data_IF_459670138812
#
_entry.id   IF_459670138812
#
_cell.length_a   1.000
_cell.length_b   1.000
_cell.length_c   1.000
_cell.angle_alpha   90.00
_cell.angle_beta   90.00
_cell.angle_gamma   90.00
#
_symmetry.space_group_name_H-M   'P 1'
#
loop_
_entity.id
_entity.type
_entity.pdbx_description
1 polymer ?
#
# COMPACT_ATOMS: atom_id res chain seq x y z
N UNK A 1 -70.57 0.90 -0.69
CA UNK A 1 -70.74 -0.61 0.76
C UNK A 1 -69.44 -1.20 1.31
N UNK A 2 -69.46 -0.36 2.40
CA UNK A 2 -69.15 -0.73 3.69
C UNK A 2 -67.65 -1.51 3.62
N UNK A 3 -66.40 -0.60 4.15
CA UNK A 3 -66.94 -0.48 6.08
C UNK A 3 -65.54 -0.87 6.26
N UNK A 4 -64.59 -0.12 6.97
CA UNK A 4 -64.44 0.32 8.40
C UNK A 4 -63.79 -0.26 9.35
N UNK A 5 -62.33 0.24 9.72
CA UNK A 5 -61.82 -0.35 11.48
C UNK A 5 -60.32 -0.83 11.34
N UNK A 6 -59.58 -0.25 11.65
CA UNK A 6 -59.30 1.26 12.48
C UNK A 6 -58.92 0.00 13.67
N UNK A 7 -57.37 -0.01 13.96
CA UNK A 7 -56.74 -0.11 15.55
C UNK A 7 -55.66 0.51 15.56
N UNK A 8 -55.52 2.04 16.22
CA UNK A 8 -54.18 2.74 17.04
C UNK A 8 -54.03 1.54 18.14
N UNK A 9 -53.05 1.44 18.74
CA UNK A 9 -52.53 1.03 19.79
C UNK A 9 -51.29 1.87 20.47
N UNK A 10 -51.41 2.36 20.71
CA UNK A 10 -50.22 3.26 21.55
C UNK A 10 -50.34 2.51 23.45
N UNK A 11 -49.00 2.59 23.69
CA UNK A 11 -48.55 2.10 25.12
C UNK A 11 -47.00 2.58 24.83
N UNK A 12 -47.39 3.96 26.68
CA UNK A 12 -46.38 4.22 27.85
C UNK A 12 -45.23 4.31 27.95
N UNK A 13 -44.71 5.33 28.32
CA UNK A 13 -43.78 5.40 29.02
C UNK A 13 -43.86 4.89 30.27
N UNK A 14 -43.02 4.21 30.25
CA UNK A 14 -42.56 4.09 32.09
C UNK A 14 -40.72 4.66 32.11
N UNK A 15 -40.95 5.66 32.98
CA UNK A 15 -39.65 6.07 33.57
C UNK A 15 -39.64 5.11 35.04
N UNK A 16 -38.31 5.26 35.14
CA UNK A 16 -37.64 4.77 36.42
C UNK A 16 -36.31 5.61 36.71
N UNK A 17 -36.44 6.68 37.38
CA UNK A 17 -35.52 7.21 38.22
C UNK A 17 -35.05 6.54 39.53
N UNK A 18 -33.72 6.40 39.22
CA UNK A 18 -33.36 5.40 40.88
C UNK A 18 -31.75 6.53 40.80
N UNK A 19 -32.24 7.58 42.22
CA UNK A 19 -30.75 8.11 42.69
C UNK A 19 -30.68 7.04 43.85
N UNK A 20 -28.92 7.51 43.58
CA UNK A 20 -28.41 6.33 44.61
C UNK A 20 -26.56 7.05 45.03
N UNK A 21 -26.61 7.96 45.74
CA UNK A 21 -25.47 8.39 46.52
C UNK A 21 -23.94 7.28 46.54
N UNK A 22 -23.23 8.03 46.40
CA UNK A 22 -22.14 8.25 47.33
C UNK A 22 -20.82 6.95 47.48
N UNK A 23 -19.81 7.28 47.07
CA UNK A 23 -18.92 6.66 48.25
C UNK A 23 -17.57 6.51 47.71
N UNK A 24 -16.62 7.54 47.98
CA UNK A 24 -14.91 7.32 48.76
C UNK A 24 -14.04 7.03 47.87
N UNK A 25 -13.35 7.62 47.34
CA UNK A 25 -11.64 7.46 46.79
C UNK A 25 -11.19 6.18 47.90
N UNK A 26 -10.25 5.63 47.15
CA UNK A 26 -9.56 4.48 47.82
C UNK A 26 -8.65 4.76 47.18
N UNK A 27 -7.14 5.43 47.29
CA UNK A 27 -6.01 5.73 47.09
C UNK A 27 -5.29 4.15 47.73
N UNK A 28 -4.81 3.54 46.03
CA UNK A 28 -3.86 2.38 46.44
C UNK A 28 -2.55 2.81 45.86
N UNK A 29 -1.86 2.89 47.15
CA UNK A 29 -0.23 2.56 47.56
C UNK A 29 0.69 2.32 46.38
N UNK A 30 1.63 2.91 45.48
CA UNK A 30 2.42 2.26 44.52
C UNK A 30 3.33 1.33 45.57
N UNK A 31 3.71 0.43 45.82
CA UNK A 31 4.70 -0.16 46.42
C UNK A 31 6.24 -0.21 45.21
N UNK A 32 7.19 0.39 45.77
CA UNK A 32 8.06 0.18 45.30
C UNK A 32 8.93 -0.68 45.61
N UNK A 33 9.03 -1.98 45.00
CA UNK A 33 10.29 -2.79 45.34
C UNK A 33 11.61 -2.50 44.75
N UNK A 34 12.39 -1.65 45.96
CA UNK A 34 13.95 -1.61 45.65
C UNK A 34 14.71 -2.80 45.80
N UNK A 35 14.81 -3.81 44.75
CA UNK A 35 16.25 -5.11 45.12
C UNK A 35 17.33 -4.43 45.49
N UNK A 36 17.84 -4.37 46.55
CA UNK A 36 19.27 -4.63 47.30
C UNK A 36 20.00 -5.45 46.33
N UNK A 37 21.11 -4.94 45.50
CA UNK A 37 22.25 -5.83 45.54
C UNK A 37 23.19 -5.75 46.34
N UNK A 38 23.39 -7.08 46.91
CA UNK A 38 24.59 -7.73 47.98
C UNK A 38 25.72 -7.74 47.27
N UNK A 39 26.84 -6.96 47.91
CA UNK A 39 28.19 -7.24 47.44
C UNK A 39 28.68 -8.11 48.29
N UNK A 40 29.40 -9.30 48.38
CA UNK A 40 30.22 -9.98 48.40
C UNK A 40 31.34 -10.62 48.27
N UNK A 41 33.03 -9.58 48.77
CA UNK A 41 33.98 -10.42 48.31
C UNK A 41 34.54 -11.48 47.79
N UNK A 42 35.64 -10.40 47.37
CA UNK A 42 36.77 -11.46 46.01
C UNK A 42 37.89 -12.32 47.36
N UNK A 43 38.71 -12.97 46.74
CA UNK A 43 39.68 -13.14 46.96
C UNK A 43 41.10 -13.13 45.37
N UNK A 44 42.05 -12.12 45.71
CA UNK A 44 42.97 -11.72 45.57
C UNK A 44 44.06 -12.99 44.53
N UNK A 45 44.33 -13.19 43.90
CA UNK A 45 45.10 -14.40 43.05
C UNK A 45 45.94 -13.76 41.99
N UNK A 46 47.15 -13.36 42.59
CA UNK A 46 48.19 -12.35 41.81
C UNK A 46 48.71 -13.68 40.72
N UNK A 47 48.53 -13.33 39.24
CA UNK A 47 49.10 -13.73 38.26
C UNK A 47 49.44 -12.90 37.29
N UNK A 48 50.96 -12.80 36.99
CA UNK A 48 52.02 -12.09 36.51
C UNK A 48 51.72 -11.93 34.63
N UNK A 49 51.57 -10.46 34.44
CA UNK A 49 51.45 -10.45 32.74
C UNK A 49 52.19 -10.44 32.01
N UNK A 50 52.12 -11.38 31.06
CA UNK A 50 53.04 -11.03 29.94
C UNK A 50 52.44 -10.35 28.63
N UNK A 51 52.65 -9.05 28.77
CA UNK A 51 52.42 -8.44 27.62
C UNK A 51 53.21 -8.49 25.90
N UNK A 52 51.71 -9.31 25.25
CA UNK A 52 52.42 -9.44 24.07
C UNK A 52 51.27 -8.29 23.04
N UNK A 53 52.33 -7.19 23.07
CA UNK A 53 51.39 -6.49 21.69
C UNK A 53 51.81 -7.15 19.88
N UNK A 54 50.70 -7.28 19.76
CA UNK A 54 50.50 -7.57 18.31
C UNK A 54 49.91 -6.41 17.68
N UNK A 55 51.15 -6.00 16.08
CA UNK A 55 50.62 -4.25 15.87
C UNK A 55 50.19 -5.17 14.48
N UNK A 56 48.78 -5.47 14.45
CA UNK A 56 48.59 -5.42 12.74
C UNK A 56 48.87 -4.63 12.02
N UNK A 57 49.67 -4.49 11.01
CA UNK A 57 49.88 -3.84 9.68
C UNK A 57 48.46 -3.85 8.82
N UNK A 58 47.39 -3.28 8.61
CA UNK A 58 46.81 -3.57 8.05
C UNK A 58 47.15 -2.78 6.33
N UNK A 59 47.38 -3.54 5.40
CA UNK A 59 47.62 -3.02 4.16
C UNK A 59 46.85 -2.61 3.24
N UNK A 60 46.24 -1.51 3.18
CA UNK A 60 45.49 -0.97 2.55
C UNK A 60 45.78 -1.04 0.92
N UNK A 61 45.32 -2.34 -0.22
CA UNK A 61 45.55 -2.30 -1.51
C UNK A 61 44.63 -1.27 -1.87
N UNK A 62 44.81 -0.68 -2.78
CA UNK A 62 43.67 0.38 -3.65
C UNK A 62 43.86 -0.41 -5.36
N UNK A 63 42.82 -1.32 -6.15
CA UNK A 63 42.70 -1.31 -6.99
C UNK A 63 41.89 -0.54 -8.08
N UNK A 64 42.47 0.23 -8.87
CA UNK A 64 42.29 1.59 -9.59
C UNK A 64 41.74 0.12 -10.76
N UNK A 65 39.94 0.47 -10.96
CA UNK A 65 39.45 -0.40 -12.05
C UNK A 65 39.21 0.87 -13.23
N UNK A 66 39.95 0.88 -14.05
CA UNK A 66 39.87 1.80 -14.94
C UNK A 66 38.65 1.05 -15.98
N UNK A 67 37.38 2.20 -15.76
CA UNK A 67 36.38 1.34 -16.89
C UNK A 67 36.89 2.21 -18.24
N UNK A 68 37.00 1.33 -18.99
CA UNK A 68 36.74 1.92 -20.29
C UNK A 68 35.30 2.09 -20.95
N UNK A 69 34.89 3.03 -21.20
CA UNK A 69 33.43 3.32 -21.97
C UNK A 69 33.89 3.24 -23.36
N UNK A 70 33.54 1.82 -24.24
CA UNK A 70 33.16 2.03 -25.44
C UNK A 70 31.92 2.97 -25.75
N UNK A 71 31.78 3.75 -26.06
CA UNK A 71 30.52 4.82 -26.95
C UNK A 71 30.31 4.15 -28.57
N UNK A 72 29.08 2.95 -28.34
CA UNK A 72 28.89 2.53 -29.87
C UNK A 72 28.15 3.83 -30.21
N UNK A 73 28.46 4.38 -31.37
CA UNK A 73 27.80 5.40 -32.57
C UNK A 73 26.68 4.30 -33.05
N UNK A 74 25.25 4.49 -33.01
CA UNK A 74 23.95 4.07 -33.83
C UNK A 74 23.97 4.51 -34.61
N UNK A 75 23.81 4.10 -35.99
CA UNK A 75 23.37 5.59 -37.24
C UNK A 75 21.78 5.49 -37.25
N UNK A 76 21.47 6.40 -37.73
CA UNK A 76 20.45 7.24 -37.56
C UNK A 76 19.35 6.09 -38.61
N UNK A 77 18.14 5.57 -38.31
CA UNK A 77 17.70 4.70 -38.55
C UNK A 77 16.57 6.06 -39.28
N UNK A 78 16.36 5.65 -40.69
CA UNK A 78 15.97 6.52 -41.60
C UNK A 78 14.60 6.04 -41.96
N UNK A 79 13.41 6.37 -41.42
CA UNK A 79 12.36 5.95 -41.01
C UNK A 79 11.22 6.35 -42.91
N UNK A 80 11.57 5.66 -44.32
CA UNK A 80 10.87 6.18 -45.25
C UNK A 80 9.53 6.42 -45.06
N UNK A 81 8.69 6.81 -45.26
CA UNK A 81 7.10 7.07 -45.64
C UNK A 81 6.48 6.74 -46.08
N UNK A 82 5.69 5.83 -46.31
CA UNK A 82 4.81 5.32 -47.26
C UNK A 82 3.91 6.50 -47.96
N UNK A 83 4.30 6.71 -49.30
CA UNK A 83 3.65 7.57 -50.20
C UNK A 83 1.94 7.35 -49.96
N UNK A 84 1.15 8.48 -49.93
CA UNK A 84 -0.26 8.85 -50.36
C UNK A 84 -1.30 8.20 -50.97
N UNK A 85 -1.85 7.32 -51.56
CA UNK A 85 -2.36 6.91 -52.53
C UNK A 85 -3.19 8.15 -52.85
N UNK A 86 -3.81 7.27 -54.50
CA UNK A 86 -4.56 8.29 -55.23
C UNK A 86 -6.23 9.20 -54.96
N UNK A 87 -5.86 10.07 -55.18
CA UNK A 87 -7.76 10.86 -54.92
C UNK A 87 -8.22 10.38 -55.73
N UNK A 88 -9.50 9.54 -55.62
CA UNK A 88 -10.64 9.18 -56.10
C UNK A 88 -11.70 10.54 -56.09
N UNK A 89 -12.27 10.59 -57.16
CA UNK A 89 -13.20 11.77 -57.25
C UNK A 89 -14.62 11.46 -57.38
N UNK A 90 -15.42 12.20 -56.53
CA UNK A 90 -16.94 11.36 -56.36
C UNK A 90 -17.61 11.65 -57.24
N UNK A 91 -17.88 10.88 -57.47
CA UNK A 91 -19.71 10.60 -58.70
C UNK A 91 -20.77 10.91 -57.84
N UNK A 92 -21.82 11.54 -58.33
CA UNK A 92 -22.74 12.81 -57.98
C UNK A 92 -24.06 11.72 -58.08
N UNK A 93 -24.17 11.10 -57.00
CA UNK A 93 -25.40 10.68 -56.40
C UNK A 93 -26.20 11.03 -55.98
N UNK A 94 -27.64 10.91 -56.31
CA UNK A 94 -29.05 11.80 -56.26
C UNK A 94 -29.48 11.64 -54.80
N UNK A 95 -30.00 13.10 -54.00
CA UNK A 95 -30.22 13.09 -52.72
C UNK A 95 -31.49 12.31 -52.32
N UNK A 96 -31.87 11.19 -51.64
CA UNK A 96 -32.88 10.71 -51.12
C UNK A 96 -32.84 11.59 -49.75
N UNK A 97 -33.71 12.72 -49.44
CA UNK A 97 -34.19 13.19 -47.99
C UNK A 97 -34.57 12.26 -46.99
N UNK A 98 -33.41 11.96 -46.05
CA UNK A 98 -33.70 11.17 -45.06
C UNK A 98 -33.83 11.69 -44.10
N UNK A 99 -34.82 11.81 -43.45
CA UNK A 99 -35.67 13.07 -42.27
C UNK A 99 -34.83 12.32 -40.95
N UNK A 100 -33.61 13.27 -40.30
CA UNK A 100 -32.38 13.14 -39.55
C UNK A 100 -33.32 13.09 -38.23
N UNK A 101 -33.39 11.53 -37.62
CA UNK A 101 -33.87 11.12 -36.35
C UNK A 101 -32.73 10.51 -35.66
N UNK A 102 -31.80 11.61 -35.58
CA UNK A 102 -30.23 11.30 -35.03
C UNK A 102 -30.52 11.04 -33.36
N UNK A 103 -30.01 10.03 -33.20
CA UNK A 103 -30.46 9.24 -31.72
C UNK A 103 -29.47 10.70 -31.44
N UNK A 104 -30.11 11.02 -29.05
CA UNK A 104 -29.34 11.66 -29.04
C UNK A 104 -27.76 11.24 -28.82
N UNK A 105 -26.45 11.84 -29.06
CA UNK A 105 -25.45 11.34 -28.68
C UNK A 105 -25.30 10.74 -27.19
N UNK A 106 -24.27 9.81 -27.23
CA UNK A 106 -24.33 8.81 -26.28
C UNK A 106 -23.57 9.51 -25.03
N UNK A 107 -24.20 9.85 -23.81
CA UNK A 107 -23.44 10.91 -22.71
C UNK A 107 -22.34 9.70 -22.42
N UNK A 108 -21.18 10.31 -23.43
CA UNK A 108 -19.47 10.10 -22.89
C UNK A 108 -19.47 10.78 -21.62
N UNK A 109 -19.73 9.72 -20.30
CA UNK A 109 -19.58 10.17 -19.33
C UNK A 109 -17.56 9.79 -19.00
N UNK A 110 -17.08 10.38 -19.79
CA UNK A 110 -15.66 9.90 -19.83
C UNK A 110 -14.49 9.91 -18.13
N UNK A 111 -14.91 8.31 -17.82
CA UNK A 111 -14.13 8.18 -16.32
C UNK A 111 -12.84 8.98 -16.38
N UNK A 112 -12.58 9.66 -15.18
CA UNK A 112 -11.08 10.33 -15.24
C UNK A 112 -9.54 8.96 -15.81
N UNK A 113 -8.91 9.76 -16.70
CA UNK A 113 -7.67 8.71 -16.89
C UNK A 113 -7.37 7.74 -15.21
N UNK A 114 -7.11 6.76 -15.05
CA UNK A 114 -6.56 5.73 -13.96
C UNK A 114 -5.39 6.42 -13.22
N UNK A 115 -5.01 6.75 -13.67
CA UNK A 115 -3.48 7.65 -13.17
C UNK A 115 -3.60 9.58 -12.26
N UNK A 116 -5.19 9.99 -12.59
CA UNK A 116 -5.54 10.62 -11.69
C UNK A 116 -6.12 10.48 -10.51
N UNK A 117 -5.59 10.99 -9.41
CA UNK A 117 -6.10 11.33 -8.28
C UNK A 117 -7.27 11.10 -7.86
N UNK A 118 -8.55 10.09 -7.55
CA UNK A 118 -9.34 9.98 -7.19
C UNK A 118 -10.20 11.21 -6.00
N UNK A 119 -11.15 11.84 -6.30
CA UNK A 119 -11.46 13.07 -6.00
C UNK A 119 -11.54 12.82 -4.28
N UNK A 120 -12.25 11.61 -4.09
CA UNK A 120 -12.71 10.89 -2.73
C UNK A 120 -12.02 10.76 -2.08
N UNK A 121 -10.50 10.69 -1.85
CA UNK A 121 -9.17 10.26 -1.46
C UNK A 121 -9.32 10.75 -0.32
N UNK A 122 -9.84 11.69 0.56
CA UNK A 122 -9.65 12.55 1.56
C UNK A 122 -8.74 14.25 1.66
N UNK A 123 -7.92 13.98 2.40
CA UNK A 123 -7.29 15.28 2.39
C UNK A 123 -5.74 15.32 3.14
N UNK A 124 -4.94 16.04 3.43
CA UNK A 124 -3.44 16.34 4.11
C UNK A 124 -2.62 15.06 3.49
N UNK A 125 -1.61 14.31 3.91
CA UNK A 125 -0.35 13.61 3.45
C UNK A 125 -1.08 12.39 3.80
N UNK A 126 -1.18 11.16 2.39
CA UNK A 126 -1.72 10.09 3.00
C UNK A 126 -0.93 9.27 1.65
N UNK A 127 -1.45 7.85 1.89
CA UNK A 127 -1.33 7.26 0.06
C UNK A 127 -2.32 6.64 0.39
N UNK A 128 -2.93 6.92 -0.81
CA UNK A 128 -4.13 6.13 -1.78
C UNK A 128 -4.32 4.83 -2.32
N UNK A 129 -4.95 4.30 -1.89
CA UNK A 129 -5.29 2.80 -2.90
C UNK A 129 -7.12 2.98 -3.16
N UNK A 130 -6.96 2.67 -4.83
CA UNK A 130 -8.35 2.32 -5.58
C UNK A 130 -7.76 0.98 -5.60
N UNK A 131 -9.18 -0.06 -5.15
CA UNK A 131 -9.48 -1.76 -5.47
C UNK A 131 -9.48 -1.39 -6.99
N UNK A 132 -10.19 -0.73 -7.52
CA UNK A 132 -10.74 -0.52 -9.13
C UNK A 132 -9.86 -0.28 -10.26
N UNK A 133 -8.98 0.36 -9.53
CA UNK A 133 -7.88 0.69 -10.56
C UNK A 133 -6.45 -0.07 -10.03
N UNK A 134 -6.48 -0.99 -9.10
CA UNK A 134 -5.39 -1.90 -8.90
C UNK A 134 -4.14 -0.26 -8.85
N UNK A 135 -4.13 0.30 -8.40
CA UNK A 135 -3.48 1.68 -8.31
C UNK A 135 -3.30 2.45 -6.77
N UNK A 136 -2.32 3.12 -6.46
CA UNK A 136 -1.53 3.65 -5.23
C UNK A 136 -1.17 4.79 -5.80
N UNK A 137 -1.36 6.04 -4.82
CA UNK A 137 -1.00 7.57 -5.17
C UNK A 137 -0.40 7.62 -3.85
N UNK A 138 0.90 8.29 -3.83
CA UNK A 138 1.07 8.99 -2.33
C UNK A 138 0.93 10.52 -2.89
N UNK A 139 0.56 11.00 -1.99
CA UNK A 139 -0.19 12.51 -1.34
C UNK A 139 0.22 13.24 -0.33
N UNK A 140 1.12 14.27 -1.05
CA UNK A 140 1.68 15.27 0.53
C UNK A 140 0.43 16.35 0.39
N UNK A 141 1.15 16.84 2.27
CA UNK A 141 0.43 17.27 3.10
C UNK A 141 -0.73 18.58 2.22
N UNK A 142 -0.23 18.96 0.98
CA UNK A 142 -0.88 20.37 -0.19
C UNK A 142 -1.77 19.41 -0.93
N UNK A 143 -1.50 17.78 -1.26
CA UNK A 143 -2.37 17.64 -2.26
C UNK A 143 -1.72 17.24 -3.17
N UNK A 144 -0.41 17.70 -3.37
CA UNK A 144 0.50 17.08 -4.50
C UNK A 144 0.63 15.90 -4.49
N UNK A 145 0.52 15.10 -6.14
CA UNK A 145 0.86 13.77 -5.77
C UNK A 145 2.45 12.91 -6.27
N UNK A 146 3.29 13.49 -5.49
CA UNK A 146 4.35 12.88 -5.06
C UNK A 146 5.06 11.22 -5.83
N UNK A 147 3.53 10.52 -6.20
CA UNK A 147 4.45 9.41 -7.04
C UNK A 147 2.96 8.61 -7.10
N UNK A 148 2.75 8.12 -8.42
CA UNK A 148 1.55 6.68 -8.51
C UNK A 148 1.70 5.54 -8.95
N UNK A 149 1.53 4.43 -9.32
CA UNK A 149 1.98 3.00 -9.89
C UNK A 149 0.53 2.10 -9.82
N UNK A 150 0.85 1.22 -10.44
CA UNK A 150 0.15 0.13 -10.35
C UNK A 150 0.54 -0.89 -9.00
N UNK A 151 -0.39 -1.60 -8.57
CA UNK A 151 -0.02 -2.85 -7.87
C UNK A 151 -1.25 -3.99 -7.73
N UNK A 152 -1.43 -4.78 -7.16
CA UNK A 152 -1.66 -5.92 -7.45
C UNK A 152 -2.45 -6.27 -6.11
N UNK A 153 -3.66 -5.97 -6.01
CA UNK A 153 -4.37 -5.99 -4.62
C UNK A 153 -5.28 -7.27 -4.27
N UNK A 154 -6.74 -7.37 -3.91
CA UNK A 154 -7.66 -7.70 -4.27
C UNK A 154 -9.38 -7.04 -4.37
N UNK A 155 -9.75 -7.74 -5.44
CA UNK A 155 -11.12 -7.24 -6.02
C UNK A 155 -12.07 -7.18 -4.97
N UNK A 156 -12.57 -8.12 -4.54
CA UNK A 156 -13.14 -8.95 -3.74
C UNK A 156 -13.47 -8.37 -2.50
N UNK A 157 -14.67 -7.74 -1.84
CA UNK A 157 -14.99 -7.06 -0.64
C UNK A 157 -14.28 -7.43 0.78
N UNK A 158 -13.88 -8.44 1.12
CA UNK A 158 -13.59 -9.26 2.03
C UNK A 158 -11.79 -7.75 2.53
N UNK A 159 -10.92 -8.12 2.05
CA UNK A 159 -9.62 -7.58 1.99
C UNK A 159 -9.36 -6.40 0.60
N UNK A 160 -8.35 -5.41 1.62
CA UNK A 160 -8.78 -4.21 2.74
C UNK A 160 -10.28 -3.84 2.65
N UNK A 161 -11.27 -4.00 3.05
CA UNK A 161 -12.09 -2.80 3.14
C UNK A 161 -12.29 -1.15 2.93
N UNK A 162 -12.61 -0.48 2.15
CA UNK A 162 -12.79 0.40 1.56
C UNK A 162 -13.06 1.20 2.87
N UNK A 163 -11.76 2.47 3.26
CA UNK A 163 -12.14 2.94 4.68
C UNK A 163 -10.86 3.95 4.96
N UNK A 164 -10.68 4.36 5.69
CA UNK A 164 -9.44 5.15 6.57
C UNK A 164 -8.59 4.08 7.55
N UNK A 165 -7.24 3.93 7.51
CA UNK A 165 -6.29 3.16 8.27
C UNK A 165 -5.11 4.39 8.30
N UNK A 166 -4.23 4.05 9.21
CA UNK A 166 -2.86 4.02 9.87
C UNK A 166 -2.28 3.21 9.41
N UNK A 167 -0.84 3.41 8.90
CA UNK A 167 0.15 2.44 8.88
C UNK A 167 0.33 2.21 10.61
N UNK A 168 0.54 0.80 11.04
CA UNK A 168 0.73 0.37 12.52
C UNK A 168 1.92 -0.66 12.93
N UNK A 169 2.67 -1.08 11.91
CA UNK A 169 3.83 -1.53 12.05
C UNK A 169 4.37 -1.88 10.34
N UNK A 170 5.75 -1.95 10.75
CA UNK A 170 6.72 -2.34 9.24
C UNK A 170 7.83 -3.33 9.79
N UNK A 171 8.06 -4.15 8.47
CA UNK A 171 9.11 -4.98 8.09
C UNK A 171 10.00 -5.25 7.60
N UNK A 172 11.26 -5.02 7.13
CA UNK A 172 12.40 -4.99 6.52
C UNK A 172 12.24 -6.19 5.34
N UNK A 173 11.58 -7.25 6.55
CA UNK A 173 11.50 -8.75 5.38
C UNK A 173 10.41 -9.30 6.45
N UNK A 174 9.71 -10.42 5.86
CA UNK A 174 9.11 -11.16 6.25
C UNK A 174 8.49 -12.17 5.27
N UNK A 175 7.68 -13.33 5.80
CA UNK A 175 7.18 -14.74 5.23
C UNK A 175 5.98 -14.42 5.29
N UNK A 176 5.01 -15.67 4.56
CA UNK A 176 3.81 -15.93 5.00
C UNK A 176 3.78 -16.68 6.30
N UNK A 177 2.94 -16.71 7.31
CA UNK A 177 2.60 -18.06 8.64
C UNK A 177 2.35 -19.44 8.00
N UNK A 178 1.32 -19.42 6.94
CA UNK A 178 1.13 -20.51 6.49
C UNK A 178 1.66 -21.15 5.58
N UNK A 179 2.96 -20.18 5.39
CA UNK A 179 3.46 -21.13 3.72
C UNK A 179 4.85 -20.08 4.24
N UNK A 180 5.54 -20.67 4.98
CA UNK A 180 7.43 -20.06 5.34
C UNK A 180 7.98 -19.64 3.87
N UNK A 181 8.02 -20.32 3.08
CA UNK A 181 8.47 -20.71 1.92
C UNK A 181 8.41 -19.45 1.41
N UNK A 182 7.44 -18.54 1.23
CA UNK A 182 6.92 -17.53 0.35
C UNK A 182 7.06 -16.06 1.05
N UNK A 183 8.34 -15.50 0.85
CA UNK A 183 8.73 -14.07 1.60
C UNK A 183 8.74 -13.41 0.76
N UNK A 184 8.55 -12.00 1.50
CA UNK A 184 8.96 -10.67 0.47
C UNK A 184 9.43 -9.60 1.81
N UNK A 185 9.81 -8.44 0.82
CA UNK A 185 10.83 -7.25 1.40
C UNK A 185 9.41 -6.10 1.60
N UNK A 186 9.61 -4.84 2.63
CA UNK A 186 9.50 -3.66 2.47
C UNK A 186 8.07 -3.87 3.18
N UNK A 187 7.57 -4.52 3.63
CA UNK A 187 5.88 -4.43 4.66
C UNK A 187 5.92 -3.81 5.38
N UNK A 188 4.82 -2.74 4.81
CA UNK A 188 3.96 -1.68 5.13
C UNK A 188 2.97 -2.12 5.69
N UNK A 189 2.12 -2.26 7.14
CA UNK A 189 1.17 -2.58 7.18
C UNK A 189 0.12 -1.71 7.86
N UNK A 190 -1.22 -1.70 7.43
CA UNK A 190 -1.97 -0.50 7.60
C UNK A 190 -3.60 -0.95 8.14
N UNK A 191 -3.78 -2.46 7.87
CA UNK A 191 -5.05 -2.64 8.49
C UNK A 191 -4.78 -4.45 8.83
N UNK A 192 -5.91 -5.06 8.99
CA UNK A 192 -6.33 -6.88 9.46
C UNK A 192 -7.34 -7.27 8.78
N UNK A 193 -6.87 -8.38 8.10
CA UNK A 193 -7.64 -8.92 7.78
C UNK A 193 -9.02 -9.76 8.24
N UNK A 194 -10.06 -10.10 8.20
CA UNK A 194 -11.21 -11.02 9.28
C UNK A 194 -10.52 -12.28 9.84
N UNK A 195 -9.48 -12.73 8.99
CA UNK A 195 -8.96 -13.96 9.89
C UNK A 195 -7.76 -13.52 11.14
N UNK A 196 -7.75 -12.43 11.10
CA UNK A 196 -6.35 -11.66 12.08
C UNK A 196 -5.28 -11.28 11.11
N UNK A 197 -4.99 -11.84 10.21
CA UNK A 197 -3.80 -11.47 9.17
C UNK A 197 -3.59 -10.04 9.01
N UNK A 198 -2.09 -9.69 8.78
CA UNK A 198 -1.96 -8.57 8.32
C UNK A 198 -1.92 -8.00 7.02
N UNK A 199 -2.79 -7.17 6.66
CA UNK A 199 -3.14 -6.64 5.34
C UNK A 199 -1.89 -4.88 5.50
N UNK A 200 -1.02 -5.14 4.12
CA UNK A 200 -0.02 -4.06 4.06
C UNK A 200 0.41 -3.43 2.65
N UNK A 201 1.19 -3.08 1.91
CA UNK A 201 2.15 -3.04 0.84
C UNK A 201 3.15 -3.53 1.37
N UNK A 202 3.87 -4.18 -0.16
CA UNK A 202 4.92 -5.11 -0.01
C UNK A 202 5.19 -5.37 -1.74
N UNK A 203 7.29 -5.63 -1.60
CA UNK A 203 7.03 -6.07 -2.75
C UNK A 203 6.27 -7.00 -3.56
N UNK A 204 6.42 -7.72 -4.58
CA UNK A 204 5.80 -9.01 -5.23
C UNK A 204 6.37 -10.38 -4.43
N UNK A 205 5.99 -11.42 -3.65
CA UNK A 205 6.71 -12.06 -3.26
C UNK A 205 7.01 -13.07 -3.66
N UNK A 206 8.26 -13.59 -3.36
CA UNK A 206 8.86 -14.60 -3.75
C UNK A 206 8.47 -16.18 -3.21
N UNK A 207 8.76 -17.19 -3.86
CA UNK A 207 9.34 -18.69 -3.44
C UNK A 207 10.99 -18.56 -3.02
N UNK A 208 11.43 -18.94 -2.17
CA UNK A 208 12.52 -18.64 -1.42
C UNK A 208 13.38 -19.89 -1.70
N UNK A 209 12.68 -21.17 -1.73
CA UNK A 209 13.36 -22.63 -2.32
C UNK A 209 12.90 -22.65 -3.82
N UNK A 210 12.10 -22.05 -4.50
CA UNK A 210 12.39 -22.15 -6.46
C UNK A 210 12.91 -20.99 -6.80
N UNK A 211 13.12 -19.56 -5.88
CA UNK A 211 13.43 -18.21 -6.41
C UNK A 211 12.59 -17.83 -7.55
N UNK A 212 11.18 -18.12 -7.66
CA UNK A 212 10.22 -18.03 -8.50
C UNK A 212 9.12 -16.95 -7.97
N UNK A 213 9.34 -15.93 -8.55
CA UNK A 213 8.00 -14.45 -7.99
C UNK A 213 6.47 -14.97 -8.38
N UNK A 214 5.99 -15.26 -7.05
CA UNK A 214 4.55 -15.51 -7.29
C UNK A 214 3.61 -14.79 -8.82
N UNK A 215 4.05 -13.35 -9.00
CA UNK A 215 3.86 -12.94 -9.96
C UNK A 215 5.02 -12.42 -10.84
N UNK A 216 4.78 -12.09 -12.04
CA UNK A 216 5.16 -10.91 -12.79
C UNK A 216 5.44 -9.43 -12.70
N UNK A 217 5.97 -8.76 -12.90
CA UNK A 217 5.90 -7.16 -12.67
C UNK A 217 4.90 -6.47 -14.00
N UNK A 218 4.68 -7.40 -14.92
CA UNK A 218 3.58 -7.03 -16.21
C UNK A 218 2.30 -7.37 -15.96
N UNK A 219 2.06 -8.14 -14.60
CA UNK A 219 0.83 -8.26 -14.01
C UNK A 219 0.08 -7.22 -12.97
N UNK A 220 1.03 -5.81 -12.84
CA UNK A 220 0.66 -5.60 -11.56
C UNK A 220 -0.87 -4.46 -12.49
N UNK A 221 -1.64 -4.10 -12.07
CA UNK A 221 -2.73 -3.59 -12.67
C UNK A 221 -3.71 -4.79 -12.08
N UNK A 222 -3.46 -5.63 -11.84
CA UNK A 222 -4.21 -6.87 -11.56
C UNK A 222 -4.65 -7.64 -10.39
N UNK A 223 -5.98 -7.98 -10.03
CA UNK A 223 -6.38 -8.81 -8.74
C UNK A 223 -5.91 -9.59 -8.09
N UNK A 224 -4.57 -10.18 -8.27
CA UNK A 224 -3.89 -11.39 -7.94
C UNK A 224 -3.39 -11.46 -6.38
N UNK A 225 -3.92 -11.11 -5.58
CA UNK A 225 -3.63 -11.16 -4.04
C UNK A 225 -5.03 -11.45 -3.25
N UNK A 226 -4.11 -12.22 -2.20
CA UNK A 226 -5.18 -12.81 -1.33
C UNK A 226 -5.25 -11.25 -0.46
N UNK A 227 -4.95 -10.27 -0.09
CA UNK A 227 -5.39 -8.83 0.12
C UNK A 227 -4.84 -7.80 1.15
N UNK A 228 -2.73 -8.48 0.56
CA UNK A 228 -1.99 -7.70 0.57
C UNK A 228 -2.11 -6.64 -0.94
N UNK A 229 -1.15 -5.72 -0.79
CA UNK A 229 -1.07 -4.96 -1.66
C UNK A 229 0.60 -4.90 -2.16
N UNK A 230 0.27 -5.94 -3.62
CA UNK A 230 1.79 -6.16 -4.21
C UNK A 230 2.51 -5.05 -5.12
N UNK A 231 3.65 -4.73 -5.32
CA UNK A 231 4.11 -3.51 -5.79
C UNK A 231 5.51 -4.07 -6.49
N UNK A 232 6.20 -3.72 -7.61
CA UNK A 232 7.41 -3.92 -8.06
C UNK A 232 8.19 -3.46 -6.99
N UNK A 233 9.66 -3.95 -6.90
CA UNK A 233 10.83 -3.56 -6.02
C UNK A 233 11.03 -2.36 -5.92
N UNK A 234 11.11 -1.38 -6.74
CA UNK A 234 11.44 -0.01 -6.50
C UNK A 234 10.29 0.45 -5.88
N UNK A 235 8.76 0.68 -6.20
CA UNK A 235 7.90 0.97 -5.77
C UNK A 235 7.65 0.74 -4.34
N UNK A 236 7.93 -0.52 -3.70
CA UNK A 236 8.01 -0.85 -2.68
C UNK A 236 9.07 -0.08 -1.61
N UNK A 237 10.22 -0.27 -2.28
CA UNK A 237 11.38 0.64 -1.27
C UNK A 237 10.72 1.28 -1.65
N UNK A 238 10.21 2.84 -2.52
CA UNK A 238 9.90 3.61 -2.41
C UNK A 238 8.60 4.37 -0.94
N UNK A 239 7.21 3.68 -1.29
CA UNK A 239 6.50 2.95 -0.29
C UNK A 239 7.08 3.12 1.28
N UNK A 240 8.22 2.09 1.57
CA UNK A 240 8.95 1.55 2.50
C UNK A 240 9.39 3.17 3.25
N UNK A 241 10.00 3.92 2.30
CA UNK A 241 10.57 5.04 2.83
C UNK A 241 9.45 6.09 2.98
N UNK A 242 8.36 6.29 2.15
CA UNK A 242 7.66 7.21 1.84
C UNK A 242 6.64 7.24 3.50
N UNK A 243 6.51 6.12 3.74
CA UNK A 243 5.05 6.17 4.63
C UNK A 243 5.64 4.94 5.97
N UNK A 244 6.02 6.15 6.85
CA UNK A 244 6.26 5.58 8.39
C UNK A 244 5.14 4.92 8.67
N UNK A 245 5.38 4.24 10.27
CA UNK A 245 4.20 4.28 11.07
C UNK A 245 3.65 5.44 11.81
N UNK A 246 2.30 5.75 11.24
CA UNK A 246 1.09 6.95 11.18
C UNK A 246 0.66 7.49 10.23
N UNK A 247 1.51 7.10 9.51
CA UNK A 247 0.72 7.72 7.52
C UNK A 247 -0.60 6.79 7.23
N UNK A 248 -1.21 7.96 6.90
CA UNK A 248 -2.44 7.88 7.00
C UNK A 248 -2.84 6.91 5.74
N UNK A 249 -3.52 5.64 5.05
CA UNK A 249 -4.27 5.09 4.08
C UNK A 249 -5.32 5.09 4.09
N UNK A 250 -5.77 5.80 2.83
CA UNK A 250 -7.35 5.61 2.26
C UNK A 250 -7.64 4.56 1.42
N UNK A 251 -8.09 3.63 1.45
CA UNK A 251 -8.43 2.85 0.52
C UNK A 251 -9.99 3.06 -0.11
N UNK A 252 -9.76 3.20 -1.44
CA UNK A 252 -11.10 3.02 -2.00
C UNK A 252 -11.54 2.09 -2.77
N UNK A 253 -12.91 1.35 -3.54
CA UNK A 253 -13.38 0.95 -4.30
C UNK A 253 -12.79 0.60 -4.91
#
# INVERSE_FOLDING_TARGET
>A
MRGLLGRLAAVALVGSSVLGLGATADAQEETSTTVAISTSDEPTTTGTVDTSTSTSTTTTTSTTTTTTTTTTTVPPLVIELPSEPARLTPERGTQAQVTDTQPPPPSTTTEPPSWVLPANSGEGRRVVYSKTHMRVWTVEADGTVSKTHLVSGRRTWNQPLPGTYSVFSRSSYTCNIKNPDICWRYMVRFTKGPDGDNIGFHEIPMNIRTGAALQSVSQLGQALSGGCVRQATPDAVYMWNWAPVGTRVVVLA
#
